data_IF_869300767465
#
_entry.id   IF_869300767465
#
_cell.length_a   1.000
_cell.length_b   1.000
_cell.length_c   1.000
_cell.angle_alpha   90.00
_cell.angle_beta   90.00
_cell.angle_gamma   90.00
#
_symmetry.space_group_name_H-M   'P 1'
#
loop_
_entity.id
_entity.type
_entity.pdbx_description
1 polymer ?
#
# COMPACT_ATOMS: atom_id res chain seq x y z
N UNK A 1 5.00 -18.77 6.53
CA UNK A 1 4.19 -18.69 5.11
C UNK A 1 5.54 -18.88 4.08
N UNK A 2 6.32 -20.23 3.83
CA UNK A 2 7.12 -19.89 2.29
C UNK A 2 6.14 -19.74 0.76
N UNK A 3 6.50 -18.52 0.49
CA UNK A 3 6.05 -18.35 -0.32
C UNK A 3 7.16 -19.55 -1.55
N UNK A 4 6.78 -20.18 -2.58
CA UNK A 4 7.96 -20.90 -3.03
C UNK A 4 8.62 -20.37 -4.03
N UNK A 5 9.42 -20.61 -3.86
CA UNK A 5 11.06 -19.55 -3.94
C UNK A 5 11.28 -20.02 -5.43
N UNK A 6 10.70 -20.71 -6.57
CA UNK A 6 10.70 -20.33 -7.73
C UNK A 6 9.69 -20.46 -9.12
N UNK A 7 9.32 -19.57 -8.37
CA UNK A 7 8.51 -18.86 -9.68
C UNK A 7 8.82 -16.70 -9.86
N UNK A 8 9.25 -16.73 -10.71
CA UNK A 8 9.22 -15.27 -10.67
C UNK A 8 7.83 -14.56 -11.33
N UNK A 9 6.62 -15.54 -10.89
CA UNK A 9 5.35 -15.11 -11.20
C UNK A 9 4.64 -14.33 -9.95
N UNK A 10 4.18 -13.38 -10.25
CA UNK A 10 3.61 -12.75 -8.88
C UNK A 10 1.72 -13.26 -8.54
N UNK A 11 0.94 -12.70 -7.50
CA UNK A 11 -0.02 -13.39 -7.39
C UNK A 11 -1.25 -13.55 -8.25
N UNK A 12 -0.97 -13.01 -9.23
CA UNK A 12 -1.95 -13.05 -10.83
C UNK A 12 -1.56 -13.83 -11.33
N UNK A 13 -2.73 -14.49 -11.61
CA UNK A 13 -2.32 -15.52 -13.52
C UNK A 13 -2.12 -17.21 -12.66
N UNK A 14 -2.34 -17.62 -11.44
CA UNK A 14 -1.93 -19.22 -11.36
C UNK A 14 -3.34 -19.17 -11.02
N UNK A 15 -4.95 -19.00 -11.21
CA UNK A 15 -5.84 -19.07 -10.58
C UNK A 15 -6.48 -20.07 -9.17
N UNK A 16 -5.05 -19.95 -8.47
CA UNK A 16 -5.38 -20.80 -7.07
C UNK A 16 -5.35 -19.53 -5.81
N UNK A 17 -5.61 -18.34 -6.56
CA UNK A 17 -5.62 -17.57 -4.84
C UNK A 17 -6.75 -17.64 -3.92
N UNK A 18 -7.93 -17.52 -4.35
CA UNK A 18 -9.03 -18.17 -3.61
C UNK A 18 -9.20 -19.32 -3.19
N UNK A 19 -8.58 -20.56 -4.06
CA UNK A 19 -8.37 -21.67 -3.26
C UNK A 19 -7.66 -21.66 -2.18
N UNK A 20 -5.95 -21.12 -2.60
CA UNK A 20 -5.36 -21.38 -1.07
C UNK A 20 -5.75 -20.49 0.25
N UNK A 21 -6.44 -18.97 -0.02
CA UNK A 21 -6.94 -19.02 0.98
C UNK A 21 -8.21 -19.71 1.54
N UNK A 22 -9.00 -20.51 1.26
CA UNK A 22 -9.35 -21.37 2.43
C UNK A 22 -8.91 -22.97 2.72
N UNK A 23 -7.13 -22.41 2.55
CA UNK A 23 -6.38 -23.60 2.95
C UNK A 23 -5.89 -22.89 4.58
N UNK A 24 -6.35 -21.77 4.64
CA UNK A 24 -6.27 -21.15 5.59
C UNK A 24 -7.24 -21.45 6.82
N UNK A 25 -6.43 -22.01 7.78
CA UNK A 25 -7.20 -23.40 9.21
C UNK A 25 -7.56 -22.36 10.26
N UNK A 26 -8.90 -22.38 10.75
CA UNK A 26 -9.66 -21.95 11.75
C UNK A 26 -9.10 -21.44 13.04
N UNK A 27 -7.66 -22.59 13.26
CA UNK A 27 -7.22 -22.91 14.07
C UNK A 27 -5.78 -21.66 14.11
N UNK A 28 -5.41 -20.86 12.99
CA UNK A 28 -4.65 -19.55 12.78
C UNK A 28 -5.60 -18.52 12.88
N UNK A 29 -6.79 -18.29 12.87
CA UNK A 29 -7.74 -17.21 12.91
C UNK A 29 -7.49 -16.87 14.68
N UNK A 30 -8.10 -17.88 15.18
CA UNK A 30 -8.47 -18.18 16.93
C UNK A 30 -7.22 -17.94 17.44
N UNK A 31 -5.90 -18.22 16.79
CA UNK A 31 -4.48 -17.73 17.25
C UNK A 31 -4.52 -16.19 16.81
N UNK A 32 -4.62 -16.04 16.09
CA UNK A 32 -4.79 -14.52 15.60
C UNK A 32 -5.37 -13.18 16.69
N UNK A 33 -7.00 -13.90 16.82
CA UNK A 33 -7.34 -13.23 17.88
C UNK A 33 -7.01 -12.95 19.19
N UNK A 34 -6.21 -14.40 19.77
CA UNK A 34 -5.79 -14.52 20.97
C UNK A 34 -4.66 -13.32 20.82
N UNK A 35 -3.51 -13.21 19.48
CA UNK A 35 -2.51 -12.10 19.63
C UNK A 35 -2.57 -10.94 19.47
N UNK A 36 -4.28 -10.90 19.18
CA UNK A 36 -4.92 -9.33 18.84
C UNK A 36 -5.32 -8.69 20.40
N UNK A 37 -6.17 -9.49 21.32
CA UNK A 37 -6.47 -9.52 22.64
C UNK A 37 -5.13 -9.53 24.08
N UNK A 38 -4.14 -10.39 23.09
CA UNK A 38 -2.53 -10.17 24.23
C UNK A 38 -2.38 -8.43 23.93
N UNK A 39 -2.25 -7.97 22.76
CA UNK A 39 -1.93 -6.71 21.99
C UNK A 39 -2.35 -5.71 23.09
N UNK A 40 -4.25 -5.44 23.04
CA UNK A 40 -4.70 -4.97 23.55
C UNK A 40 -4.51 -4.70 24.83
N UNK A 41 -4.48 -5.62 25.64
CA UNK A 41 -3.81 -5.87 27.32
C UNK A 41 -2.34 -5.79 27.39
N UNK A 42 -1.55 -5.92 26.96
CA UNK A 42 0.03 -5.88 26.85
C UNK A 42 0.79 -5.40 25.02
N UNK A 43 0.20 -4.47 24.58
CA UNK A 43 1.17 -3.92 23.39
C UNK A 43 2.91 -3.80 23.56
N UNK A 44 3.28 -4.47 22.84
CA UNK A 44 4.60 -4.86 22.46
C UNK A 44 4.79 -4.42 21.24
N UNK A 45 6.66 -3.81 20.95
CA UNK A 45 7.17 -3.69 19.42
C UNK A 45 6.66 -4.47 18.51
N UNK A 46 7.12 -5.81 19.10
CA UNK A 46 6.62 -7.28 18.42
C UNK A 46 5.61 -7.78 17.69
N UNK A 47 4.37 -7.25 18.58
CA UNK A 47 2.83 -7.46 18.50
C UNK A 47 1.89 -6.42 17.52
N UNK A 48 2.80 -5.61 17.57
CA UNK A 48 2.44 -4.56 16.79
C UNK A 48 2.96 -4.52 15.35
N UNK A 49 4.10 -5.25 14.97
CA UNK A 49 4.55 -5.45 14.05
C UNK A 49 3.82 -6.14 13.36
N UNK A 50 3.53 -7.66 14.09
CA UNK A 50 2.94 -8.87 13.76
C UNK A 50 1.76 -8.50 13.00
N UNK A 51 0.77 -7.59 13.89
CA UNK A 51 -0.59 -7.44 13.37
C UNK A 51 -0.15 -6.37 12.14
N UNK A 52 0.42 -5.73 12.11
CA UNK A 52 0.62 -5.20 11.10
C UNK A 52 0.95 -5.18 9.46
N UNK A 53 2.44 -6.41 9.55
CA UNK A 53 2.27 -7.39 8.79
C UNK A 53 1.00 -8.13 8.64
N UNK A 54 0.63 -9.33 9.49
CA UNK A 54 -0.99 -9.89 8.80
C UNK A 54 -1.63 -9.10 8.11
N UNK A 55 -1.96 -7.92 8.23
CA UNK A 55 -2.48 -6.61 7.82
C UNK A 55 -2.07 -6.29 6.34
N UNK A 56 -0.88 -6.16 6.08
CA UNK A 56 -0.34 -5.98 4.81
C UNK A 56 -0.08 -7.11 3.75
N UNK A 57 -0.58 -8.54 4.12
CA UNK A 57 -0.13 -9.86 3.51
C UNK A 57 -1.99 -9.86 3.13
N UNK A 58 -2.33 -9.41 4.19
CA UNK A 58 -4.00 -9.54 3.75
C UNK A 58 -4.98 -8.80 2.50
N UNK A 59 -4.04 -7.58 2.77
CA UNK A 59 -4.42 -6.79 2.27
C UNK A 59 -3.69 -7.01 0.52
N UNK A 60 -2.66 -7.65 0.42
CA UNK A 60 -2.15 -7.83 -1.18
C UNK A 60 -2.72 -9.04 -0.81
N UNK A 61 -3.22 -9.83 -0.65
CA UNK A 61 -4.06 -11.10 -1.28
C UNK A 61 -5.42 -10.94 -1.71
N UNK A 62 -6.00 -10.33 -0.41
CA UNK A 62 -8.09 -9.41 -0.85
C UNK A 62 -7.81 -8.64 -2.44
N UNK A 63 -6.91 -7.71 -2.61
CA UNK A 63 -6.29 -7.37 -3.62
C UNK A 63 -6.14 -8.09 -4.67
N UNK A 64 -5.01 -8.97 -4.93
CA UNK A 64 -5.11 -10.01 -6.04
C UNK A 64 -6.76 -11.04 -6.16
N UNK A 65 -7.04 -11.19 -5.07
CA UNK A 65 -8.77 -11.69 -5.40
C UNK A 65 -9.58 -10.69 -6.32
N UNK A 66 -9.69 -9.47 -5.73
CA UNK A 66 -10.89 -9.10 -6.24
C UNK A 66 -10.54 -8.58 -7.52
N UNK A 67 -8.87 -8.82 -7.90
CA UNK A 67 -8.54 -8.57 -9.66
C UNK A 67 -8.63 -9.26 -10.62
N UNK A 68 -8.29 -10.44 -10.30
CA UNK A 68 -7.54 -11.71 -10.60
C UNK A 68 -9.27 -11.87 -11.59
N UNK A 69 -9.97 -11.84 -11.43
CA UNK A 69 -11.36 -12.14 -12.47
C UNK A 69 -11.19 -11.06 -13.97
N UNK A 70 -10.52 -9.87 -13.50
CA UNK A 70 -10.45 -8.43 -14.64
C UNK A 70 -8.93 -9.49 -15.68
N UNK A 71 -8.06 -9.59 -14.94
CA UNK A 71 -7.13 -10.64 -15.73
C UNK A 71 -7.34 -11.73 -16.89
N UNK A 72 -8.27 -12.21 -16.18
CA UNK A 72 -9.21 -13.54 -17.09
C UNK A 72 -10.21 -13.16 -17.80
N UNK A 73 -10.09 -12.05 -17.82
CA UNK A 73 -11.32 -11.46 -19.16
C UNK A 73 -12.84 -11.06 -18.80
N UNK A 74 -12.97 -11.47 -17.70
CA UNK A 74 -14.14 -10.72 -16.98
C UNK A 74 -14.10 -9.05 -16.79
N UNK A 75 -15.26 -8.53 -17.19
CA UNK A 75 -15.97 -7.42 -17.36
C UNK A 75 -15.81 -6.90 -15.77
N UNK A 76 -16.13 -7.26 -14.17
CA UNK A 76 -16.05 -6.46 -13.06
C UNK A 76 -15.05 -7.56 -12.57
N UNK A 77 -14.96 -7.24 -11.33
CA UNK A 77 -13.93 -7.36 -10.47
C UNK A 77 -15.02 -8.57 -9.61
N UNK A 78 -13.86 -9.51 -8.57
CA UNK A 78 -14.58 -10.03 -7.59
C UNK A 78 -14.86 -9.26 -6.17
N UNK A 79 -16.23 -8.75 -5.93
CA UNK A 79 -16.99 -8.46 -5.02
C UNK A 79 -16.64 -8.91 -3.45
N UNK A 80 -16.34 -10.29 -3.21
CA UNK A 80 -16.22 -10.79 -2.18
C UNK A 80 -15.22 -11.44 -1.70
N UNK A 81 -15.08 -11.33 -0.68
CA UNK A 81 -13.63 -11.75 0.15
C UNK A 81 -13.42 -12.78 1.16
N UNK A 82 -13.30 -13.56 1.18
CA UNK A 82 -13.48 -15.07 1.57
C UNK A 82 -13.39 -15.13 3.29
N UNK A 83 -13.79 -15.49 4.26
CA UNK A 83 -13.36 -16.24 5.21
C UNK A 83 -12.55 -16.78 4.83
N UNK A 84 -11.04 -17.40 5.91
CA UNK A 84 -10.78 -16.15 6.95
C UNK A 84 -10.01 -15.00 6.41
N UNK A 85 -9.34 -14.71 5.65
CA UNK A 85 -9.13 -13.82 4.83
C UNK A 85 -10.03 -12.22 5.36
N UNK A 86 -11.24 -12.15 4.94
CA UNK A 86 -11.68 -11.08 5.52
C UNK A 86 -11.77 -10.77 7.21
N UNK A 87 -11.63 -11.84 8.04
CA UNK A 87 -11.20 -11.60 9.28
C UNK A 87 -9.78 -11.49 9.75
N UNK A 88 -8.96 -11.73 8.97
CA UNK A 88 -7.41 -11.29 9.33
C UNK A 88 -7.07 -9.60 8.92
N UNK A 89 -7.84 -9.36 7.84
CA UNK A 89 -7.86 -8.02 7.20
C UNK A 89 -8.26 -6.76 7.94
N UNK A 90 -9.92 -7.40 8.56
CA UNK A 90 -10.68 -6.58 8.84
C UNK A 90 -10.36 -6.33 10.39
N UNK A 91 -10.16 -7.08 11.01
CA UNK A 91 -9.24 -7.06 12.40
C UNK A 91 -8.08 -6.45 12.49
N UNK A 92 -7.23 -6.55 11.37
CA UNK A 92 -5.57 -6.13 11.67
C UNK A 92 -6.08 -4.59 11.09
N UNK A 93 -6.58 -4.41 10.72
CA UNK A 93 -7.35 -2.73 10.08
C UNK A 93 -7.49 -2.00 11.03
N UNK A 94 -8.79 -3.08 11.81
CA UNK A 94 -9.27 -2.39 13.10
C UNK A 94 -8.03 -1.15 14.04
N UNK A 95 -7.33 -2.71 14.33
CA UNK A 95 -6.23 -2.10 15.28
C UNK A 95 -5.04 -1.05 14.95
N UNK A 96 -4.67 -1.30 13.74
CA UNK A 96 -3.79 -0.60 13.09
C UNK A 96 -4.69 1.02 12.33
N UNK A 97 -5.64 1.06 13.09
CA UNK A 97 -6.44 2.19 12.78
C UNK A 97 -6.48 2.42 11.16
N UNK A 98 -6.25 1.97 10.09
CA UNK A 98 -5.91 1.48 8.39
C UNK A 98 -7.11 0.99 8.28
N UNK A 99 -7.47 1.61 6.74
CA UNK A 99 -8.85 0.83 6.05
C UNK A 99 -8.67 -0.80 5.64
N UNK A 100 -9.37 -1.84 5.84
CA UNK A 100 -9.19 -2.76 5.21
C UNK A 100 -9.36 -2.93 3.99
N UNK A 101 -8.38 -2.16 3.40
CA UNK A 101 -8.15 -2.39 1.83
C UNK A 101 -6.72 -1.75 1.27
N UNK A 102 -6.21 -1.89 0.22
CA UNK A 102 -4.90 -1.67 -0.07
C UNK A 102 -4.45 -0.45 0.31
N UNK A 103 -3.42 -0.33 0.99
CA UNK A 103 -2.93 1.07 1.16
C UNK A 103 -1.39 1.18 0.48
N UNK A 104 -1.37 2.54 0.27
CA UNK A 104 -0.06 2.78 -0.60
C UNK A 104 1.23 2.55 0.16
N UNK A 105 0.97 3.94 1.02
CA UNK A 105 2.43 3.76 2.14
C UNK A 105 2.62 2.44 2.82
N UNK A 106 1.32 1.99 3.65
CA UNK A 106 1.75 0.45 4.47
C UNK A 106 1.98 -0.48 3.63
N UNK A 107 1.28 -0.89 2.89
CA UNK A 107 1.53 -2.12 2.20
C UNK A 107 1.91 -2.04 0.94
N UNK A 108 1.51 -0.97 -0.31
CA UNK A 108 2.04 -1.13 -1.83
C UNK A 108 3.60 -0.58 -1.24
N UNK A 109 4.04 0.44 -0.63
CA UNK A 109 5.56 0.59 -0.81
C UNK A 109 5.99 0.28 0.24
N UNK A 110 6.10 1.05 1.10
CA UNK A 110 7.12 0.58 2.67
C UNK A 110 7.37 -1.27 3.12
N UNK A 111 6.55 -1.83 2.91
CA UNK A 111 6.87 -3.23 3.17
C UNK A 111 7.11 -3.86 2.10
N UNK A 112 6.94 -3.83 0.82
CA UNK A 112 6.23 -4.72 -0.05
C UNK A 112 8.06 -5.02 -1.08
N UNK A 113 9.24 -4.79 -0.34
CA UNK A 113 10.46 -4.41 -0.84
C UNK A 113 11.60 -4.54 0.01
N UNK A 114 13.08 -4.85 -0.06
CA UNK A 114 14.12 -4.37 0.30
C UNK A 114 15.07 -3.92 -0.02
N UNK A 115 15.49 -2.62 0.56
CA UNK A 115 16.33 -1.54 0.18
C UNK A 115 17.87 -2.38 -0.17
N UNK A 116 18.43 -2.32 -0.75
CA UNK A 116 19.91 -2.55 -0.65
C UNK A 116 20.36 -1.66 0.81
N UNK A 117 21.63 -2.72 0.96
CA UNK A 117 22.38 -1.61 1.72
C UNK A 117 23.10 -1.19 1.62
N UNK A 118 24.04 -0.64 0.21
CA UNK A 118 24.66 -0.28 -0.24
C UNK A 118 23.45 1.74 -0.44
N UNK A 119 23.88 2.31 -0.23
CA UNK A 119 23.21 3.55 -0.46
C UNK A 119 23.79 4.30 -2.08
N UNK A 120 22.78 5.14 -2.52
CA UNK A 120 23.12 5.80 -3.62
C UNK A 120 23.83 6.92 -3.20
N UNK A 121 25.19 6.91 -4.21
CA UNK A 121 26.16 7.91 -4.03
C UNK A 121 26.29 9.09 -5.08
N UNK A 122 25.04 9.01 -5.96
CA UNK A 122 25.15 10.02 -6.86
C UNK A 122 23.82 9.95 -7.59
N UNK A 123 23.46 11.07 -7.41
CA UNK A 123 21.90 11.14 -7.51
C UNK A 123 21.52 11.54 -8.86
N UNK A 124 22.18 11.81 -9.68
CA UNK A 124 22.65 13.08 -10.69
C UNK A 124 22.59 11.92 -12.06
N UNK A 125 23.06 10.67 -11.77
CA UNK A 125 23.78 10.04 -12.57
C UNK A 125 22.29 8.98 -12.74
N UNK A 126 21.41 9.29 -14.00
CA UNK A 126 20.26 8.47 -14.40
C UNK A 126 20.61 6.78 -14.37
N UNK A 127 21.61 6.23 -15.00
CA UNK A 127 21.98 4.97 -14.80
C UNK A 127 21.93 4.62 -13.62
N UNK A 128 23.16 4.66 -12.27
CA UNK A 128 22.81 4.75 -11.36
C UNK A 128 21.84 4.60 -10.67
N UNK A 129 20.57 5.67 -10.63
CA UNK A 129 19.35 5.53 -10.44
C UNK A 129 18.70 4.41 -10.60
N UNK A 130 18.34 4.08 -11.63
CA UNK A 130 17.98 2.91 -12.69
C UNK A 130 18.04 1.67 -11.87
N UNK A 131 19.86 1.46 -11.92
CA UNK A 131 20.41 0.35 -11.53
C UNK A 131 20.16 -0.01 -10.12
N UNK A 132 19.97 1.51 -9.02
CA UNK A 132 19.70 1.05 -7.47
C UNK A 132 18.32 0.90 -7.65
N UNK A 133 17.42 1.54 -8.12
CA UNK A 133 15.92 1.16 -7.94
C UNK A 133 15.58 -0.83 -8.79
N UNK A 134 16.43 -1.09 -9.52
CA UNK A 134 16.66 -2.24 -10.10
C UNK A 134 17.05 -3.39 -8.69
N UNK A 135 17.68 -2.91 -7.98
CA UNK A 135 18.63 -3.58 -6.70
C UNK A 135 17.65 -3.69 -5.65
N UNK A 136 16.69 -3.08 -5.49
CA UNK A 136 15.27 -3.01 -4.64
C UNK A 136 14.94 -4.88 -4.77
N UNK A 137 14.84 -5.53 -3.52
CA UNK A 137 14.35 -6.56 -3.96
C UNK A 137 12.80 -6.63 -3.55
N UNK A 138 11.85 -6.77 -4.44
CA UNK A 138 10.70 -6.68 -4.19
C UNK A 138 10.11 -8.66 -2.71
N UNK A 139 9.44 -7.93 -2.18
CA UNK A 139 9.03 -9.06 -1.53
C UNK A 139 7.62 -9.58 -1.78
N UNK A 140 6.77 -9.01 -2.70
CA UNK A 140 5.35 -9.54 -3.51
C UNK A 140 5.03 -8.91 -4.75
N UNK A 141 4.54 -9.52 -5.15
CA UNK A 141 4.10 -8.96 -6.81
C UNK A 141 2.67 -9.35 -7.03
N UNK A 142 2.00 -8.39 -7.51
CA UNK A 142 0.53 -9.02 -8.06
C UNK A 142 1.10 -9.65 -9.97
N UNK A 143 1.52 -9.21 -10.96
CA UNK A 143 2.55 -10.13 -11.85
C UNK A 143 3.70 -10.68 -11.44
N UNK A 144 4.59 -10.36 -12.02
CA UNK A 144 6.47 -10.67 -12.23
C UNK A 144 7.23 -9.85 -11.07
N UNK A 145 8.24 -10.31 -10.28
CA UNK A 145 8.98 -9.36 -9.68
C UNK A 145 10.49 -8.45 -10.28
N UNK A 146 10.02 -8.48 -11.84
CA UNK A 146 11.30 -8.10 -12.38
C UNK A 146 10.48 -7.12 -13.68
N UNK A 147 9.36 -6.55 -13.71
CA UNK A 147 8.61 -5.83 -14.94
C UNK A 147 8.22 -4.85 -14.28
N UNK A 148 7.34 -4.62 -15.08
CA UNK A 148 6.87 -3.10 -15.00
C UNK A 148 6.11 -2.35 -13.29
N UNK A 149 5.93 -3.53 -13.11
CA UNK A 149 5.29 -3.38 -11.35
C UNK A 149 6.37 -3.06 -10.59
N UNK A 150 7.15 -3.83 -10.86
CA UNK A 150 8.64 -3.94 -9.64
C UNK A 150 9.45 -2.12 -10.07
N UNK A 151 9.70 -1.54 -11.35
CA UNK A 151 9.77 -0.77 -11.57
C UNK A 151 9.22 1.11 -10.92
N UNK A 152 8.46 0.45 -11.03
CA UNK A 152 7.33 1.48 -10.51
C UNK A 152 7.34 1.67 -9.20
N UNK A 153 6.70 0.90 -8.40
CA UNK A 153 6.67 0.32 -6.85
C UNK A 153 8.38 0.50 -6.16
N UNK A 154 9.27 0.19 -6.64
CA UNK A 154 10.68 0.37 -6.03
C UNK A 154 11.18 1.96 -6.23
N UNK A 155 10.96 2.53 -7.44
CA UNK A 155 11.49 3.76 -7.57
C UNK A 155 10.44 4.64 -6.11
N UNK A 156 8.92 4.36 -5.93
CA UNK A 156 8.99 4.87 -4.81
C UNK A 156 9.08 4.39 -3.68
N UNK A 157 9.74 3.24 -3.29
CA UNK A 157 10.02 2.97 -2.22
C UNK A 157 11.46 3.40 -2.19
N UNK A 158 12.49 3.54 -3.00
CA UNK A 158 13.49 4.79 -2.91
C UNK A 158 12.91 5.84 -2.40
N UNK A 159 11.90 6.25 -3.48
CA UNK A 159 11.84 8.10 -3.01
C UNK A 159 11.47 8.33 -1.49
N UNK A 160 10.64 7.48 -0.61
CA UNK A 160 10.67 7.29 0.74
C UNK A 160 11.27 7.28 1.62
N UNK A 161 12.24 6.69 1.33
CA UNK A 161 13.63 6.78 1.95
C UNK A 161 14.61 8.18 1.89
N UNK A 162 14.05 9.10 1.10
CA UNK A 162 14.88 10.15 0.77
C UNK A 162 13.56 11.04 1.29
N UNK A 163 12.76 10.77 1.76
CA UNK A 163 11.75 11.47 2.50
C UNK A 163 12.11 11.47 4.10
N UNK A 164 12.54 10.46 4.69
CA UNK A 164 12.52 10.47 6.07
C UNK A 164 13.82 11.94 6.25
N UNK A 165 14.54 11.74 5.38
CA UNK A 165 15.66 13.21 5.55
C UNK A 165 14.87 14.41 5.65
N UNK A 166 13.88 14.27 4.35
CA UNK A 166 13.18 16.05 4.35
C UNK A 166 12.40 16.37 5.53
N UNK A 167 11.94 15.22 5.66
CA UNK A 167 10.60 15.26 7.32
C UNK A 167 11.20 15.63 8.86
N UNK A 168 12.35 14.73 8.94
CA UNK A 168 13.64 15.29 10.09
C UNK A 168 13.95 16.47 10.35
N UNK A 169 14.54 16.79 8.92
CA UNK A 169 14.98 18.10 8.68
C UNK A 169 14.00 19.04 8.57
N UNK A 170 12.50 19.13 8.75
CA UNK A 170 11.60 20.19 8.39
C UNK A 170 11.51 20.20 9.66
N UNK A 171 11.33 19.16 10.43
CA UNK A 171 10.77 19.10 11.77
C UNK A 171 11.74 19.72 12.59
N UNK A 172 13.25 19.79 12.57
CA UNK A 172 14.80 20.67 13.46
C UNK A 172 14.30 22.02 12.99
N UNK A 173 14.15 22.78 11.92
CA UNK A 173 14.11 23.80 11.07
C UNK A 173 12.86 24.62 11.60
N UNK A 174 11.68 23.89 11.72
CA UNK A 174 10.78 24.11 12.46
C UNK A 174 10.69 25.03 14.02
N UNK A 175 11.96 23.72 14.59
CA UNK A 175 12.03 24.18 15.93
C UNK A 175 12.79 25.32 16.32
N UNK A 176 13.78 25.26 14.98
CA UNK A 176 14.84 26.62 15.11
C UNK A 176 16.07 26.26 15.08
N UNK A 177 15.98 25.15 14.96
CA UNK A 177 17.95 24.36 14.99
C UNK A 177 18.25 24.05 13.80
N UNK A 178 19.60 24.72 13.54
CA UNK A 178 20.56 25.10 12.54
C UNK A 178 19.59 25.70 11.33
N UNK A 179 18.71 26.29 11.41
CA UNK A 179 18.05 26.09 10.12
C UNK A 179 18.35 26.43 8.85
N UNK A 180 19.29 27.15 8.63
CA UNK A 180 19.80 26.78 7.07
C UNK A 180 20.65 26.10 6.58
N UNK A 181 21.14 25.12 7.35
CA UNK A 181 21.79 23.52 7.61
C UNK A 181 20.63 22.61 7.05
N UNK A 182 19.64 22.71 7.95
CA UNK A 182 18.60 21.90 7.50
C UNK A 182 17.60 22.16 6.20
N UNK A 183 17.57 23.58 6.15
CA UNK A 183 17.09 23.57 4.64
C UNK A 183 17.98 23.22 3.47
N UNK A 184 19.15 23.86 3.30
CA UNK A 184 20.33 22.46 2.51
C UNK A 184 19.96 21.72 2.67
N UNK A 185 19.61 20.58 3.60
CA UNK A 185 19.33 19.15 3.64
C UNK A 185 17.66 18.83 2.68
N UNK A 186 16.78 19.58 3.22
CA UNK A 186 15.42 19.55 2.50
C UNK A 186 16.09 19.72 1.04
N UNK A 187 16.52 20.68 0.75
CA UNK A 187 16.62 21.06 -0.97
C UNK A 187 17.36 19.77 -1.55
N UNK A 188 18.40 19.00 -1.25
CA UNK A 188 18.89 18.14 -1.15
C UNK A 188 17.65 16.74 -1.40
N UNK A 189 17.18 16.61 -0.58
CA UNK A 189 16.26 16.07 -0.26
C UNK A 189 15.24 15.29 -1.42
N UNK A 190 14.76 16.78 -1.98
CA UNK A 190 14.03 17.31 -3.07
C UNK A 190 14.66 16.60 -4.17
N UNK A 191 15.58 17.33 -4.50
CA UNK A 191 16.62 17.11 -5.49
C UNK A 191 16.71 15.17 -5.99
N UNK A 192 17.19 14.90 -4.77
CA UNK A 192 17.57 13.29 -4.86
C UNK A 192 15.78 12.75 -4.82
N UNK A 193 15.04 12.73 -4.65
CA UNK A 193 13.60 12.63 -5.00
C UNK A 193 12.92 12.47 -6.57
N UNK A 194 13.11 14.09 -7.02
CA UNK A 194 12.98 14.37 -8.46
C UNK A 194 14.09 13.36 -9.15
N UNK A 195 15.29 12.96 -9.02
CA UNK A 195 15.99 12.38 -9.94
C UNK A 195 15.39 10.98 -9.54
N UNK A 196 14.99 10.33 -8.73
CA UNK A 196 14.64 9.09 -8.45
C UNK A 196 13.33 9.06 -9.21
N UNK A 197 12.53 9.96 -9.46
CA UNK A 197 11.21 10.22 -10.30
C UNK A 197 11.44 10.12 -11.72
N UNK A 198 12.54 10.59 -11.78
CA UNK A 198 13.35 11.12 -13.45
C UNK A 198 12.96 9.84 -13.93
N UNK A 199 13.90 8.62 -12.84
CA UNK A 199 14.54 7.50 -13.19
C UNK A 199 13.60 6.50 -13.68
N UNK A 200 12.17 6.13 -12.95
CA UNK A 200 10.77 5.82 -13.12
C UNK A 200 10.40 5.72 -14.10
N UNK A 201 10.47 6.62 -15.28
CA UNK A 201 10.13 6.57 -16.72
C UNK A 201 11.14 5.53 -17.62
N UNK A 202 12.34 5.42 -16.97
CA UNK A 202 13.02 3.83 -17.59
C UNK A 202 12.94 2.73 -16.98
N UNK A 203 11.95 2.54 -16.33
CA UNK A 203 11.85 1.50 -15.50
C UNK A 203 10.58 0.66 -15.12
N UNK A 204 9.78 2.00 -15.24
CA UNK A 204 7.99 1.45 -15.46
C UNK A 204 7.34 2.08 -16.98
N UNK A 205 6.84 1.57 -17.57
CA UNK A 205 6.53 2.17 -19.03
C UNK A 205 4.81 2.67 -18.47
N UNK A 206 4.58 3.82 -19.02
CA UNK A 206 3.20 4.41 -18.69
C UNK A 206 1.91 3.69 -19.38
N UNK A 207 2.14 3.48 -20.35
CA UNK A 207 0.92 2.27 -21.10
C UNK A 207 0.67 1.17 -20.08
N UNK A 208 1.87 0.19 -20.14
CA UNK A 208 1.77 -1.08 -19.02
C UNK A 208 1.13 -0.54 -17.62
N UNK A 209 1.82 0.69 -17.02
CA UNK A 209 1.49 1.11 -15.50
C UNK A 209 -0.13 1.17 -16.01
N UNK A 210 -0.65 1.72 -16.44
CA UNK A 210 -2.17 2.09 -16.37
C UNK A 210 -2.99 1.07 -16.70
N UNK A 211 -2.35 -0.36 -17.45
CA UNK A 211 -3.21 -1.53 -17.50
C UNK A 211 -2.70 -2.73 -16.58
N UNK A 212 -1.93 -2.48 -15.99
CA UNK A 212 -0.78 -3.87 -14.65
C UNK A 212 -0.98 -3.25 -13.43
N UNK A 213 -0.39 -1.86 -13.46
CA UNK A 213 -0.47 -1.51 -12.28
C UNK A 213 -1.92 -0.62 -11.36
N UNK A 214 -2.04 0.53 -12.28
CA UNK A 214 -3.26 1.27 -11.81
C UNK A 214 -4.22 0.61 -11.30
N UNK A 215 -4.27 -0.57 -11.94
CA UNK A 215 -5.83 -1.03 -11.21
C UNK A 215 -5.80 -1.69 -10.09
N UNK A 216 -4.84 -2.06 -9.56
CA UNK A 216 -4.70 -2.28 -8.05
C UNK A 216 -4.90 -1.19 -7.19
N UNK A 217 -4.87 -0.30 -7.76
CA UNK A 217 -4.78 0.66 -7.00
C UNK A 217 -5.76 2.09 -6.83
N UNK A 218 -6.53 1.05 -7.74
CA UNK A 218 -7.95 2.48 -7.47
C UNK A 218 -9.15 1.72 -6.18
N UNK A 219 -9.33 2.82 -5.60
CA UNK A 219 -10.25 2.51 -4.57
C UNK A 219 -11.62 1.61 -5.29
N UNK A 220 -12.77 1.80 -4.51
CA UNK A 220 -13.89 1.14 -4.92
C UNK A 220 -15.07 2.38 -5.04
N UNK A 221 -14.43 3.82 -5.13
CA UNK A 221 -15.88 4.59 -5.49
C UNK A 221 -16.08 4.18 -6.53
N UNK A 222 -17.52 4.21 -6.54
CA UNK A 222 -18.94 4.21 -7.16
C UNK A 222 -18.59 5.27 -7.85
N UNK A 223 -17.77 5.62 -9.07
CA UNK A 223 -17.95 6.49 -10.01
C UNK A 223 -18.64 5.33 -11.44
N UNK A 224 -19.05 5.95 -12.07
CA UNK A 224 -19.85 5.44 -13.57
C UNK A 224 -18.65 4.72 -14.25
N UNK A 225 -18.58 3.50 -14.88
CA UNK A 225 -17.69 2.77 -15.38
C UNK A 225 -17.07 2.04 -14.21
N UNK A 226 -17.07 2.29 -12.85
CA UNK A 226 -16.27 1.42 -11.91
C UNK A 226 -16.59 -0.25 -12.27
N UNK A 227 -15.01 -1.04 -12.14
CA UNK A 227 -15.06 -2.47 -11.99
C UNK A 227 -15.66 -3.08 -10.93
N UNK A 228 -16.08 -2.22 -9.51
CA UNK A 228 -16.92 -3.02 -8.83
C UNK A 228 -18.19 -2.84 -8.82
N UNK A 229 -18.88 -3.25 -8.12
CA UNK A 229 -20.31 -3.16 -7.92
C UNK A 229 -20.80 -1.95 -6.79
N UNK A 230 -21.87 -1.56 -7.41
CA UNK A 230 -22.26 -0.27 -6.34
C UNK A 230 -22.10 -0.77 -4.62
N UNK A 231 -22.63 -1.21 -4.30
CA UNK A 231 -22.45 -2.34 -2.90
C UNK A 231 -21.63 -1.95 -2.33
N UNK A 232 -20.07 -2.11 -2.69
CA UNK A 232 -19.03 -2.43 -2.82
C UNK A 232 -18.12 -3.59 -2.73
N UNK A 233 -17.61 -4.10 -1.83
CA UNK A 233 -16.94 -5.58 -1.42
C UNK A 233 -17.81 -5.94 0.36
N UNK A 234 -18.25 -7.04 -0.40
CA UNK A 234 -18.47 -8.38 0.95
C UNK A 234 -17.95 -8.93 1.57
N UNK A 235 -17.61 -8.69 2.66
CA UNK A 235 -16.40 -9.20 3.78
C UNK A 235 -17.19 -10.65 4.65
N UNK A 236 -17.00 -11.94 3.95
CA UNK A 236 -17.39 -12.86 5.04
C UNK A 236 -17.34 -13.01 6.35
N UNK A 237 -18.25 -13.59 6.79
CA UNK A 237 -18.03 -14.03 8.49
C UNK A 237 -17.64 -12.70 9.02
N UNK A 238 -17.90 -11.20 8.86
CA UNK A 238 -17.48 -10.37 9.72
C UNK A 238 -18.82 -9.79 10.83
N UNK A 239 -19.35 -10.73 10.86
CA UNK A 239 -20.37 -10.18 12.21
C UNK A 239 -20.14 -10.05 13.65
N UNK A 240 -19.61 -11.14 13.51
CA UNK A 240 -18.99 -11.41 15.35
C UNK A 240 -17.97 -10.83 15.41
N UNK A 241 -16.79 -10.19 14.66
CA UNK A 241 -15.83 -9.84 15.01
C UNK A 241 -16.57 -7.90 15.38
N UNK A 242 -17.34 -8.01 14.98
CA UNK A 242 -17.66 -6.26 15.13
C UNK A 242 -18.94 -6.30 16.67
N UNK A 243 -19.50 -7.18 16.96
CA UNK A 243 -20.05 -7.10 17.72
C UNK A 243 -21.36 -6.41 17.90
N UNK A 244 -21.64 -5.78 16.75
CA UNK A 244 -22.83 -4.78 16.52
C UNK A 244 -23.33 -5.15 15.09
N UNK A 245 -24.55 -5.57 15.27
CA UNK A 245 -26.10 -5.25 14.22
C UNK A 245 -25.40 -5.94 12.74
N UNK A 246 -24.32 -6.83 12.15
CA UNK A 246 -24.56 -7.27 10.90
C UNK A 246 -24.96 -8.48 10.77
N UNK A 247 -25.21 -8.80 10.23
CA UNK A 247 -25.68 -10.17 9.28
C UNK A 247 -24.41 -10.90 9.59
N UNK A 248 -25.05 -12.17 10.16
CA UNK A 248 -24.06 -13.57 10.67
C UNK A 248 -23.49 -14.07 9.26
N UNK A 249 -23.44 -13.47 7.84
CA UNK A 249 -23.07 -14.33 7.11
C UNK A 249 -22.04 -13.08 6.46
N UNK A 250 -22.51 -12.11 6.80
CA UNK A 250 -20.85 -10.98 6.73
C UNK A 250 -21.31 -9.09 6.32
N UNK A 251 -20.66 -8.34 6.09
CA UNK A 251 -21.03 -7.17 5.41
C UNK A 251 -20.80 -6.54 4.54
N UNK A 252 -21.21 -5.36 3.76
CA UNK A 252 -20.57 -4.34 2.80
C UNK A 252 -19.67 -3.10 3.31
N UNK A 253 -18.73 -3.03 2.37
CA UNK A 253 -17.98 -2.08 2.81
C UNK A 253 -17.77 -1.39 1.55
N UNK A 254 -18.73 -0.05 1.32
CA UNK A 254 -18.70 0.60 -0.12
C UNK A 254 -17.83 2.16 -0.38
N UNK A 255 -17.08 2.19 0.94
CA UNK A 255 -16.50 3.29 0.72
C UNK A 255 -14.92 3.36 0.99
N UNK A 256 -14.51 2.27 0.41
CA UNK A 256 -12.94 2.51 0.70
C UNK A 256 -12.01 3.32 -0.50
N UNK A 257 -11.30 3.76 -0.05
CA UNK A 257 -10.43 5.11 -1.09
C UNK A 257 -9.21 4.29 -1.77
N UNK A 258 -9.47 4.61 -2.77
CA UNK A 258 -7.91 4.27 -4.12
C UNK A 258 -6.94 4.90 -3.48
N UNK A 259 -5.69 3.90 -3.80
CA UNK A 259 -3.91 4.59 -3.15
C UNK A 259 -3.52 5.64 -4.15
N UNK A 260 -2.76 6.39 -4.19
CA UNK A 260 -2.15 7.34 -4.42
C UNK A 260 -1.08 7.74 -3.59
N UNK A 261 0.05 8.28 -4.54
CA UNK A 261 1.46 9.01 -3.92
C UNK A 261 1.46 9.86 -3.13
N UNK A 262 0.19 10.98 -3.67
CA UNK A 262 -0.53 11.63 -2.11
C UNK A 262 -0.91 10.94 -0.93
N UNK A 263 -0.92 9.83 -0.61
CA UNK A 263 -1.53 9.16 0.53
C UNK A 263 0.55 8.88 1.13
N UNK A 264 1.36 9.40 0.56
CA UNK A 264 2.58 9.02 1.44
C UNK A 264 3.03 10.95 2.00
N UNK A 265 3.16 10.88 3.21
CA UNK A 265 3.74 11.67 3.88
C UNK A 265 4.66 12.69 3.51
N UNK A 266 5.41 12.55 2.39
CA UNK A 266 6.22 13.28 1.91
C UNK A 266 5.99 14.43 1.18
N UNK A 267 4.48 14.41 0.14
CA UNK A 267 3.95 15.67 -0.34
C UNK A 267 3.20 16.09 0.29
N UNK A 268 2.47 16.51 1.53
CA UNK A 268 1.73 16.81 2.57
C UNK A 268 2.70 17.81 3.06
N UNK A 269 4.08 17.12 3.58
CA UNK A 269 4.74 17.83 3.94
C UNK A 269 5.69 18.91 3.34
N UNK A 270 6.01 18.36 2.50
CA UNK A 270 6.75 19.33 1.30
C UNK A 270 6.15 20.48 0.96
N UNK A 271 4.52 20.44 1.05
CA UNK A 271 3.68 21.29 0.31
C UNK A 271 3.97 22.65 1.50
N UNK A 272 3.95 21.85 2.57
CA UNK A 272 3.66 23.02 3.93
C UNK A 272 5.08 23.60 4.06
N UNK A 273 6.00 22.90 3.92
CA UNK A 273 6.88 23.60 4.00
C UNK A 273 7.67 24.78 3.08
N UNK A 274 7.26 24.63 1.87
CA UNK A 274 7.51 25.27 0.65
C UNK A 274 6.77 26.67 0.59
N UNK A 275 5.42 26.00 1.13
CA UNK A 275 4.06 27.26 1.20
C UNK A 275 3.65 26.79 0.14
N UNK A 276 3.47 26.07 -0.88
CA UNK A 276 3.00 25.78 -1.62
C UNK A 276 1.56 25.02 -1.64
N UNK A 277 0.81 25.75 -0.87
CA UNK A 277 -0.84 25.38 -0.36
C UNK A 277 -1.95 25.24 -0.94
N UNK A 278 -1.93 25.07 -2.89
CA UNK A 278 -3.04 24.72 -3.78
C UNK A 278 -2.69 24.12 -4.89
N UNK A 279 -1.24 22.85 -4.29
CA UNK A 279 -0.91 22.12 -4.92
C UNK A 279 -1.85 21.12 -5.38
N UNK A 280 -2.57 20.61 -7.24
CA UNK A 280 -3.16 19.65 -7.32
C UNK A 280 -3.29 18.27 -6.65
N UNK A 281 -2.52 18.10 -5.82
CA UNK A 281 -1.77 16.73 -5.28
C UNK A 281 -2.23 17.29 -3.95
N UNK A 282 -2.27 17.91 -3.18
CA UNK A 282 -3.19 18.65 -1.84
C UNK A 282 -5.07 18.27 -1.87
N UNK A 283 -5.36 19.08 -3.00
CA UNK A 283 -6.58 18.72 -3.61
C UNK A 283 -6.95 16.89 -3.71
N UNK A 284 -6.12 16.49 -4.94
CA UNK A 284 -6.35 15.01 -4.79
C UNK A 284 -6.28 14.55 -3.48
N UNK A 285 -5.37 14.58 -2.22
CA UNK A 285 -5.08 14.34 -1.34
C UNK A 285 -6.47 14.44 -0.24
N UNK A 286 -6.66 15.88 -0.47
CA UNK A 286 -8.11 15.45 0.82
C UNK A 286 -9.52 15.17 -0.18
N UNK A 287 -9.89 15.00 -1.30
CA UNK A 287 -10.49 14.52 -2.02
C UNK A 287 -10.79 13.21 -1.92
N UNK A 288 -9.81 12.08 -1.13
CA UNK A 288 -9.03 10.63 -1.48
C UNK A 288 -9.21 10.63 0.20
N UNK A 289 -8.83 11.37 1.28
CA UNK A 289 -8.61 10.74 2.33
C UNK A 289 -9.18 11.80 3.26
N UNK A 290 -10.18 12.28 3.03
CA UNK A 290 -11.04 13.56 3.84
C UNK A 290 -12.34 12.21 4.07
N UNK A 291 -13.12 12.00 4.93
CA UNK A 291 -14.11 11.92 5.23
C UNK A 291 -15.14 12.73 4.06
N UNK A 292 -16.43 11.91 3.49
CA UNK A 292 -16.95 13.13 2.60
C UNK A 292 -17.53 14.08 3.39
N UNK A 293 -17.58 15.48 3.20
CA UNK A 293 -18.53 16.59 4.13
C UNK A 293 -20.13 16.24 3.83
N UNK A 294 -20.57 15.16 3.37
CA UNK A 294 -22.00 15.61 3.59
C UNK A 294 -22.54 13.71 4.27
N UNK A 295 -21.84 13.64 5.42
CA UNK A 295 -22.03 12.90 6.31
C UNK A 295 -22.84 13.55 7.71
#
# INVERSE_FOLDING_TARGET
MTVHNNSKIGLIGQNVLFDEVKLIDDGLMDKFILDIQNHIANPTKKSAELIANVRCWSSWLANGIKIEPIFNGKKKACSFIPWPLSGLLLLSSRITGQQPEFEYAADYVLRSGILPDQELDNYDDLSKNIDYIRSIKPLVAFHDFDGNEQGFRMTHLAMERTSNMLIENALLAAEGVDIKENLEKIELATMQSNQLFNAMWKVSEPLLYNKEVRIFIQGLFGNQGSIYPEQGLFFENCGDIFNENYDSKGCYLSNLHGQTGANSSYHPIADEITGVGNHTHAYICLLYTSPSPRD
#
